data_IF_506121983134
#
_entry.id   IF_506121983134
#
_cell.length_a   1.000
_cell.length_b   1.000
_cell.length_c   1.000
_cell.angle_alpha   90.00
_cell.angle_beta   90.00
_cell.angle_gamma   90.00
#
_symmetry.space_group_name_H-M   'P 1'
#
loop_
_entity.id
_entity.type
_entity.pdbx_description
1 polymer ?
#
# COMPACT_ATOMS: atom_id res chain seq x y z
N UNK A 1 -1.25 -35.59 -27.53
CA UNK A 1 0.28 -35.68 -27.42
C UNK A 1 -0.12 -33.67 -27.73
N UNK A 2 -0.58 -32.79 -28.73
CA UNK A 2 -0.52 -31.69 -29.06
C UNK A 2 -0.85 -30.73 -28.02
N UNK A 3 -1.36 -30.97 -27.13
CA UNK A 3 -2.13 -30.01 -26.04
C UNK A 3 -1.10 -30.19 -25.13
N UNK A 4 -0.16 -30.62 -24.48
CA UNK A 4 0.88 -30.60 -23.70
C UNK A 4 1.80 -30.06 -24.16
N UNK A 5 1.92 -29.86 -25.23
CA UNK A 5 2.94 -29.12 -25.74
C UNK A 5 2.57 -27.29 -25.98
N UNK A 6 1.45 -27.12 -26.29
CA UNK A 6 0.89 -26.16 -26.74
C UNK A 6 0.99 -25.70 -25.17
N UNK A 7 0.61 -26.28 -23.91
CA UNK A 7 0.59 -25.82 -22.10
C UNK A 7 1.68 -25.10 -21.80
N UNK A 8 2.88 -25.90 -22.32
CA UNK A 8 4.47 -25.56 -22.10
C UNK A 8 4.48 -24.05 -22.62
N UNK A 9 4.38 -24.34 -23.84
CA UNK A 9 4.37 -23.13 -24.69
C UNK A 9 3.47 -21.56 -24.00
N UNK A 10 2.37 -21.85 -23.65
CA UNK A 10 1.85 -21.00 -22.87
C UNK A 10 2.36 -20.22 -21.32
N UNK A 11 2.89 -21.10 -20.83
CA UNK A 11 4.05 -21.34 -19.36
C UNK A 11 4.93 -20.67 -19.85
N UNK A 12 5.44 -20.74 -21.22
CA UNK A 12 6.72 -20.39 -20.94
C UNK A 12 6.57 -18.73 -22.05
N UNK A 13 5.70 -18.60 -22.25
CA UNK A 13 5.34 -17.19 -23.01
C UNK A 13 4.82 -15.92 -22.13
N UNK A 14 3.55 -16.87 -20.80
CA UNK A 14 3.57 -15.93 -19.19
C UNK A 14 4.61 -15.60 -18.53
N UNK A 15 5.50 -16.30 -18.20
CA UNK A 15 6.75 -16.05 -17.98
C UNK A 15 7.75 -15.25 -18.36
N UNK A 16 7.98 -15.25 -20.13
CA UNK A 16 8.35 -14.19 -20.63
C UNK A 16 7.63 -12.96 -20.43
N UNK A 17 6.46 -12.77 -20.21
CA UNK A 17 5.58 -11.37 -20.03
C UNK A 17 5.59 -11.16 -18.59
N UNK A 18 5.79 -12.05 -17.66
CA UNK A 18 5.86 -12.27 -16.28
C UNK A 18 7.28 -11.59 -15.71
N UNK A 19 8.56 -11.53 -16.80
CA UNK A 19 9.58 -10.92 -16.72
C UNK A 19 9.69 -9.50 -17.34
N UNK A 20 9.04 -8.90 -17.91
CA UNK A 20 8.87 -7.82 -18.74
C UNK A 20 7.90 -6.87 -17.51
N UNK A 21 7.03 -7.42 -16.77
CA UNK A 21 6.95 -6.90 -15.87
C UNK A 21 7.59 -6.06 -14.60
N UNK A 22 8.30 -4.79 -14.94
CA UNK A 22 9.19 -4.13 -14.38
C UNK A 22 8.55 -4.32 -12.86
N UNK A 23 9.44 -4.99 -11.78
CA UNK A 23 9.22 -5.14 -10.83
C UNK A 23 9.96 -4.61 -10.12
N UNK A 24 9.39 -3.81 -9.03
CA UNK A 24 10.09 -2.39 -8.42
C UNK A 24 11.26 -3.35 -7.71
N UNK A 25 12.12 -2.62 -7.52
CA UNK A 25 13.28 -2.82 -6.82
C UNK A 25 12.90 -2.73 -5.45
N UNK A 26 13.80 -3.58 -4.63
CA UNK A 26 12.91 -3.12 -2.87
C UNK A 26 13.23 -1.66 -2.41
N UNK A 27 14.46 -1.39 -3.33
CA UNK A 27 14.66 -0.12 -2.49
C UNK A 27 13.57 0.72 -3.16
N UNK A 28 12.95 0.65 -4.14
CA UNK A 28 11.92 1.99 -4.29
C UNK A 28 10.59 1.92 -3.61
N UNK A 29 10.22 0.64 -3.34
CA UNK A 29 9.36 0.00 -2.74
C UNK A 29 9.07 0.40 -0.94
N UNK A 30 10.91 0.36 -0.40
CA UNK A 30 11.11 1.03 1.05
C UNK A 30 10.68 2.84 0.96
N UNK A 31 11.24 3.39 -0.11
CA UNK A 31 11.09 4.57 -0.54
C UNK A 31 9.29 5.14 -0.22
N UNK A 32 8.95 4.63 -1.40
CA UNK A 32 7.63 4.68 -0.97
C UNK A 32 6.58 4.77 0.15
N UNK A 33 6.62 3.53 0.68
CA UNK A 33 6.33 3.06 2.15
C UNK A 33 6.90 3.72 3.11
N UNK A 34 7.84 4.68 3.11
CA UNK A 34 8.47 5.50 3.77
C UNK A 34 7.41 7.08 4.01
N UNK A 35 7.42 7.50 2.91
CA UNK A 35 6.13 8.68 2.60
C UNK A 35 4.71 8.00 2.94
N UNK A 36 4.77 7.03 3.01
CA UNK A 36 2.77 6.90 3.34
C UNK A 36 3.02 7.30 4.84
N UNK A 37 4.02 6.07 5.36
CA UNK A 37 4.21 5.99 7.16
C UNK A 37 4.35 7.82 7.52
N UNK A 38 5.15 8.69 7.16
CA UNK A 38 5.37 9.48 7.44
C UNK A 38 3.62 10.38 7.38
N UNK A 39 3.19 10.66 6.30
CA UNK A 39 1.82 11.31 5.85
C UNK A 39 0.81 10.70 7.29
N UNK A 40 0.71 9.04 7.46
CA UNK A 40 0.25 8.47 8.26
C UNK A 40 0.08 8.93 9.70
N UNK A 41 1.62 9.17 9.79
CA UNK A 41 1.82 9.83 11.61
C UNK A 41 1.29 11.26 11.31
N UNK A 42 1.39 11.82 10.35
CA UNK A 42 1.02 13.36 10.15
C UNK A 42 -0.29 13.72 10.79
N UNK A 43 -1.19 12.96 9.65
CA UNK A 43 -2.94 12.83 10.22
C UNK A 43 -3.15 12.52 11.56
N UNK A 44 -2.67 11.48 11.47
CA UNK A 44 -2.61 10.66 13.26
C UNK A 44 -2.42 11.98 14.05
N UNK A 45 -1.66 12.40 14.63
CA UNK A 45 -1.44 13.64 14.79
C UNK A 45 -2.22 14.36 14.95
N UNK A 46 -2.55 15.01 13.86
CA UNK A 46 -3.95 15.88 13.93
C UNK A 46 -4.96 15.42 14.39
N UNK A 47 -5.70 13.91 13.56
CA UNK A 47 -6.88 13.58 13.95
C UNK A 47 -6.95 13.62 15.41
N UNK A 48 -5.61 12.91 16.48
CA UNK A 48 -5.72 12.86 17.65
C UNK A 48 -6.08 14.17 18.54
N UNK A 49 -5.44 15.21 17.62
CA UNK A 49 -5.69 16.36 18.47
C UNK A 49 -6.77 16.99 18.40
N UNK A 50 -7.38 17.14 17.40
CA UNK A 50 -8.77 17.25 17.09
C UNK A 50 -9.84 16.64 17.83
N UNK A 51 -9.75 15.21 18.39
CA UNK A 51 -10.70 14.20 19.65
C UNK A 51 -10.03 14.68 20.67
N UNK A 52 -9.29 15.31 20.66
CA UNK A 52 -8.96 15.53 22.08
C UNK A 52 -9.69 16.79 22.65
N UNK A 53 -9.49 17.79 22.08
CA UNK A 53 -9.65 19.08 21.82
C UNK A 53 -11.80 18.92 22.03
N UNK A 54 -12.12 18.05 20.97
CA UNK A 54 -13.51 18.09 21.28
C UNK A 54 -14.22 17.40 21.97
N UNK A 55 -13.53 16.23 22.74
CA UNK A 55 -13.70 15.37 24.10
C UNK A 55 -13.67 16.60 25.25
N UNK A 56 -12.86 17.36 25.39
CA UNK A 56 -12.70 18.76 26.49
C UNK A 56 -13.63 19.27 26.33
N UNK A 57 -13.89 20.13 24.77
CA UNK A 57 -15.65 21.32 24.57
C UNK A 57 -16.57 20.67 24.86
N UNK A 58 -16.93 19.47 24.61
CA UNK A 58 -18.06 18.37 25.09
C UNK A 58 -18.27 18.27 26.29
N UNK A 59 -17.00 17.86 27.34
CA UNK A 59 -17.45 17.78 28.98
C UNK A 59 -17.62 18.91 29.41
N UNK A 60 -16.83 20.07 28.78
CA UNK A 60 -17.51 21.69 29.32
C UNK A 60 -19.07 21.70 28.75
N UNK A 61 -19.85 21.34 27.67
CA UNK A 61 -21.22 21.60 27.30
C UNK A 61 -21.75 20.94 28.54
N UNK A 62 -21.46 19.68 28.40
CA UNK A 62 -22.27 18.49 29.76
C UNK A 62 -22.32 18.87 30.99
N UNK A 63 -21.35 19.89 31.39
CA UNK A 63 -20.96 20.30 32.73
C UNK A 63 -21.80 21.75 33.00
#
# INVERSE_FOLDING_TARGET
MEKLDRAKEFFNESKQELKKVTWPTKQQTITSTWVVVAVTVVLAVFLGLVDLVLSKFIGYILS
#
